data_IF_878101102841
#
_entry.id   IF_878101102841
#
_cell.length_a   1.000
_cell.length_b   1.000
_cell.length_c   1.000
_cell.angle_alpha   90.00
_cell.angle_beta   90.00
_cell.angle_gamma   90.00
#
_symmetry.space_group_name_H-M   'P 1'
#
loop_
_entity.id
_entity.type
_entity.pdbx_description
1 polymer ?
#
# COMPACT_ATOMS: atom_id res chain seq x y z
N UNK A 1 -26.54 12.01 47.60
CA UNK A 1 -26.76 11.07 46.36
C UNK A 1 -25.99 11.79 45.30
N UNK A 2 -25.24 11.09 45.00
CA UNK A 2 -24.71 11.59 43.32
C UNK A 2 -23.77 12.35 43.50
N UNK A 3 -22.24 11.82 43.59
CA UNK A 3 -21.30 12.62 43.11
C UNK A 3 -21.48 11.76 41.37
N UNK A 4 -21.09 12.93 40.56
CA UNK A 4 -20.97 12.53 39.15
C UNK A 4 -20.05 13.04 38.52
N UNK A 5 -18.71 12.56 38.45
CA UNK A 5 -18.30 11.92 37.56
C UNK A 5 -17.73 13.63 35.95
N UNK A 6 -16.51 14.42 36.59
CA UNK A 6 -16.31 14.85 35.47
C UNK A 6 -14.76 14.20 34.32
N UNK A 7 -15.35 12.86 34.60
CA UNK A 7 -14.38 12.11 33.93
C UNK A 7 -14.68 11.85 32.54
N UNK A 8 -15.50 12.30 32.10
CA UNK A 8 -16.43 11.77 30.29
C UNK A 8 -15.82 12.65 29.52
N UNK A 9 -15.45 14.05 29.80
CA UNK A 9 -14.69 14.84 28.45
C UNK A 9 -13.41 14.53 28.23
N UNK A 10 -12.76 14.05 28.50
CA UNK A 10 -11.71 13.54 28.56
C UNK A 10 -11.29 12.38 27.39
N UNK A 11 -12.37 11.36 27.17
CA UNK A 11 -12.46 10.14 26.75
C UNK A 11 -12.98 10.40 25.43
N UNK A 12 -13.35 11.31 24.97
CA UNK A 12 -14.16 11.92 23.60
C UNK A 12 -13.40 12.15 22.60
N UNK A 13 -11.97 12.99 22.79
CA UNK A 13 -10.79 13.68 22.02
C UNK A 13 -10.03 12.61 22.49
N UNK A 14 -10.05 11.44 22.78
CA UNK A 14 -9.21 10.00 22.41
C UNK A 14 -9.50 9.85 21.19
N UNK A 15 -10.88 8.76 21.35
CA UNK A 15 -11.71 8.30 20.47
C UNK A 15 -11.27 8.85 18.84
N UNK A 16 -11.48 10.43 18.58
CA UNK A 16 -11.25 11.21 17.62
C UNK A 16 -9.85 10.98 16.91
N UNK A 17 -9.16 10.97 17.90
CA UNK A 17 -7.59 10.66 17.24
C UNK A 17 -7.13 9.26 17.06
N UNK A 18 -8.13 8.74 16.99
CA UNK A 18 -7.88 6.91 17.12
C UNK A 18 -8.76 6.71 15.71
N UNK A 19 -9.69 7.73 15.56
CA UNK A 19 -10.52 6.76 14.29
C UNK A 19 -9.62 7.76 12.79
N UNK A 20 -8.79 8.37 13.26
CA UNK A 20 -8.30 9.33 11.95
C UNK A 20 -7.49 8.32 11.38
N UNK A 21 -6.68 7.31 12.46
CA UNK A 21 -5.83 5.88 11.65
C UNK A 21 -6.54 4.80 11.24
N UNK A 22 -7.69 5.01 11.08
CA UNK A 22 -8.93 4.22 10.77
C UNK A 22 -9.30 4.05 9.46
N UNK A 23 -9.39 5.89 9.18
CA UNK A 23 -10.16 6.05 8.14
C UNK A 23 -9.73 5.54 6.93
N UNK A 24 -10.95 4.49 6.00
CA UNK A 24 -10.26 3.87 4.57
C UNK A 24 -9.57 4.96 3.75
N UNK A 25 -8.68 5.07 3.38
CA UNK A 25 -7.90 5.97 2.77
C UNK A 25 -8.58 6.82 1.98
N UNK A 26 -8.36 7.98 1.43
CA UNK A 26 -9.56 8.56 0.36
C UNK A 26 -8.77 8.29 -1.15
N UNK A 27 -10.45 8.05 -1.94
CA UNK A 27 -9.10 8.24 -3.49
C UNK A 27 -9.06 9.43 -3.82
N UNK A 28 -7.56 9.55 -4.82
CA UNK A 28 -6.93 10.74 -5.14
C UNK A 28 -7.81 11.83 -6.05
N UNK A 29 -8.14 13.44 -5.37
CA UNK A 29 -8.70 14.08 -6.44
C UNK A 29 -8.48 14.47 -7.49
N UNK A 30 -6.87 13.94 -7.75
CA UNK A 30 -5.64 14.71 -8.60
C UNK A 30 -6.42 13.97 -10.12
N UNK A 31 -6.96 14.49 -11.33
CA UNK A 31 -7.39 14.34 -12.06
C UNK A 31 -5.92 13.65 -13.62
N UNK A 32 -4.99 13.97 -12.45
CA UNK A 32 -3.43 12.95 -13.77
C UNK A 32 -3.84 11.29 -13.13
N UNK A 33 -4.44 10.97 -11.92
CA UNK A 33 -4.48 9.86 -11.38
C UNK A 33 -5.33 8.95 -11.91
N UNK A 34 -5.21 7.63 -12.72
CA UNK A 34 -5.99 6.53 -13.21
C UNK A 34 -6.34 5.89 -12.39
N UNK A 35 -6.03 5.25 -11.05
CA UNK A 35 -6.10 4.11 -10.45
C UNK A 35 -5.41 4.64 -8.97
N UNK A 36 -6.07 4.34 -8.38
CA UNK A 36 -5.56 4.53 -6.55
C UNK A 36 -5.84 2.79 -5.77
N UNK A 37 -4.52 2.09 -5.64
CA UNK A 37 -4.80 1.14 -4.62
C UNK A 37 -4.01 1.03 -3.41
N UNK A 38 -4.14 0.11 -2.40
CA UNK A 38 -3.84 0.32 -1.84
C UNK A 38 -2.63 -1.51 -1.32
N UNK A 39 -1.35 -1.05 -0.57
CA UNK A 39 -0.41 -2.11 -0.41
C UNK A 39 -0.58 -2.71 0.85
N UNK A 40 -1.13 -3.47 1.24
CA UNK A 40 -1.58 -4.26 2.36
C UNK A 40 -0.23 -5.53 2.53
N UNK A 41 -0.09 -5.88 3.72
CA UNK A 41 0.45 -7.37 4.10
C UNK A 41 2.06 -7.20 3.60
N UNK A 42 2.67 -5.35 3.75
CA UNK A 42 4.17 -6.00 2.85
C UNK A 42 5.09 -6.49 4.00
N UNK A 43 5.74 -7.49 3.44
CA UNK A 43 6.57 -8.41 4.44
C UNK A 43 7.84 -8.19 3.03
N UNK A 44 9.52 -7.95 3.64
CA UNK A 44 10.46 -8.32 3.37
C UNK A 44 11.47 -9.11 4.18
N UNK A 45 11.77 -10.41 3.83
CA UNK A 45 12.34 -11.29 4.98
C UNK A 45 13.62 -11.18 5.20
N UNK A 46 13.92 -10.50 6.09
CA UNK A 46 15.69 -10.61 6.49
C UNK A 46 16.91 -11.37 5.66
N UNK A 47 16.52 -12.68 5.80
CA UNK A 47 17.17 -13.63 5.54
C UNK A 47 16.92 -13.92 4.31
N UNK A 48 15.93 -14.22 3.85
CA UNK A 48 15.78 -15.03 2.37
C UNK A 48 15.91 -13.68 1.39
N UNK A 49 15.27 -12.44 1.59
CA UNK A 49 15.00 -11.21 1.35
C UNK A 49 14.02 -11.33 0.04
N UNK A 50 13.17 -12.11 0.45
CA UNK A 50 11.75 -12.69 -0.20
C UNK A 50 10.60 -11.56 0.12
N UNK A 51 10.38 -10.82 -0.96
CA UNK A 51 8.94 -9.68 -0.52
C UNK A 51 7.69 -10.28 -0.82
N UNK A 52 6.88 -9.88 -0.19
CA UNK A 52 5.18 -10.23 -0.71
C UNK A 52 4.32 -8.87 0.06
N UNK A 53 3.38 -9.01 -0.56
CA UNK A 53 2.27 -7.89 -0.54
C UNK A 53 0.94 -8.12 -1.16
N UNK A 54 0.10 -7.81 -1.04
CA UNK A 54 -1.15 -7.73 -1.59
C UNK A 54 -1.38 -6.14 -2.17
N UNK A 55 -2.04 -6.34 -3.62
CA UNK A 55 -2.55 -4.57 -3.56
C UNK A 55 -3.76 -5.19 -3.81
N UNK A 56 -4.38 -4.21 -3.08
CA UNK A 56 -6.16 -4.06 -2.28
C UNK A 56 -6.65 -2.43 -2.92
N UNK A 57 -7.96 -3.11 -3.05
CA UNK A 57 -8.62 -1.54 -4.08
C UNK A 57 -9.87 -1.21 -2.46
N UNK A 58 -9.76 0.14 -2.98
CA UNK A 58 -10.84 0.69 -1.52
C UNK A 58 -12.00 0.51 -1.14
N UNK A 59 -12.83 -0.54 -1.97
CA UNK A 59 -13.64 -1.21 -1.53
C UNK A 59 -13.42 -2.20 -0.53
N UNK A 60 -12.15 -2.45 0.04
CA UNK A 60 -11.83 -3.93 0.40
C UNK A 60 -11.54 -4.89 -0.10
N UNK A 61 -11.68 -5.11 -1.50
CA UNK A 61 -11.79 -6.46 -2.41
C UNK A 61 -9.59 -6.28 -2.93
N UNK A 62 -9.45 -7.76 -3.13
CA UNK A 62 -8.16 -7.89 -3.59
C UNK A 62 -8.06 -7.64 -5.12
N UNK A 63 -7.56 -6.77 -5.48
CA UNK A 63 -6.52 -6.96 -6.76
C UNK A 63 -5.80 -7.59 -6.97
N UNK A 64 -4.46 -7.90 -6.32
CA UNK A 64 -3.98 -9.22 -6.98
C UNK A 64 -2.82 -9.34 -5.84
N UNK A 65 -2.31 -10.30 -5.49
CA UNK A 65 -0.87 -10.85 -4.64
C UNK A 65 0.39 -10.81 -5.65
N UNK A 66 0.93 -10.02 -4.89
CA UNK A 66 2.84 -10.04 -5.28
C UNK A 66 3.55 -10.96 -4.49
N UNK A 67 4.54 -11.32 -5.10
CA UNK A 67 5.74 -12.07 -4.66
C UNK A 67 6.83 -11.91 -5.39
N UNK A 68 8.27 -12.11 -4.90
CA UNK A 68 9.04 -12.43 -5.73
C UNK A 68 9.59 -14.42 -5.84
N UNK A 69 8.15 -15.40 -5.63
CA UNK A 69 8.24 -16.44 -5.84
C UNK A 69 8.86 -17.48 -5.28
N UNK A 70 9.31 -16.94 -3.73
CA UNK A 70 11.18 -17.36 -3.27
C UNK A 70 12.13 -16.96 -3.83
N UNK A 71 12.35 -16.47 -4.68
CA UNK A 71 13.93 -15.66 -4.99
C UNK A 71 13.91 -14.69 -4.00
N UNK A 72 15.29 -14.16 -4.04
CA UNK A 72 15.79 -13.09 -3.09
C UNK A 72 15.37 -11.83 -3.88
N UNK A 73 14.93 -10.91 -3.81
CA UNK A 73 14.50 -9.33 -4.21
C UNK A 73 15.81 -8.81 -4.81
N UNK A 74 15.65 -8.62 -6.13
CA UNK A 74 16.94 -7.65 -6.26
C UNK A 74 16.58 -6.51 -6.85
N UNK A 75 17.84 -5.54 -7.06
CA UNK A 75 16.80 -4.09 -6.92
C UNK A 75 16.75 -3.85 -7.94
N UNK A 76 15.83 -2.58 -8.73
CA UNK A 76 14.90 -2.18 -9.54
C UNK A 76 14.48 -3.61 -10.79
N UNK A 77 14.49 -4.99 -10.16
CA UNK A 77 14.05 -5.68 -11.21
C UNK A 77 12.41 -6.16 -10.42
N UNK A 78 11.94 -6.57 -12.24
CA UNK A 78 10.28 -6.24 -12.56
C UNK A 78 10.03 -7.65 -11.59
N UNK A 79 8.92 -8.06 -10.77
CA UNK A 79 7.96 -9.46 -10.53
C UNK A 79 6.95 -9.11 -11.20
N UNK A 80 6.37 -10.13 -12.00
CA UNK A 80 5.30 -10.21 -12.37
C UNK A 80 4.03 -10.81 -11.00
N UNK A 81 3.21 -10.09 -10.37
CA UNK A 81 2.29 -10.56 -9.59
C UNK A 81 1.01 -11.45 -10.23
N UNK A 82 0.72 -12.92 -9.39
CA UNK A 82 -0.41 -14.09 -9.59
C UNK A 82 -1.46 -13.40 -10.69
N UNK A 83 -1.98 -13.04 -10.81
CA UNK A 83 -3.06 -12.71 -12.00
C UNK A 83 -2.42 -12.12 -13.58
N UNK A 84 -0.92 -11.82 -13.60
CA UNK A 84 -0.16 -11.40 -14.77
C UNK A 84 -0.47 -9.31 -15.31
N UNK A 85 -1.39 -8.84 -14.26
CA UNK A 85 -1.46 -7.46 -15.16
C UNK A 85 -1.13 -6.33 -14.29
N UNK A 86 -0.64 -7.14 -12.95
CA UNK A 86 0.59 -6.51 -12.25
C UNK A 86 1.86 -6.77 -12.28
N UNK A 87 2.65 -5.80 -11.95
CA UNK A 87 3.91 -6.29 -12.43
C UNK A 87 4.35 -5.25 -10.86
N UNK A 88 5.59 -5.22 -10.18
CA UNK A 88 6.05 -4.78 -9.19
C UNK A 88 7.94 -4.42 -9.33
N UNK A 89 8.22 -3.17 -8.86
CA UNK A 89 9.31 -3.22 -9.01
C UNK A 89 10.23 -2.65 -7.31
N UNK A 90 11.06 -3.12 -6.84
CA UNK A 90 11.26 -2.80 -5.46
C UNK A 90 12.93 -2.29 -5.51
N UNK A 91 13.08 -1.03 -4.60
CA UNK A 91 14.44 -0.53 -5.10
C UNK A 91 14.95 -0.63 -3.60
N UNK A 92 16.11 -1.40 -3.63
CA UNK A 92 16.30 -1.95 -2.23
C UNK A 92 17.54 -1.31 -1.26
N UNK A 93 17.97 -0.34 -2.45
CA UNK A 93 19.43 0.43 -2.17
C UNK A 93 19.45 1.47 -0.93
N UNK A 94 17.88 2.20 0.08
CA UNK A 94 17.95 2.73 1.25
C UNK A 94 16.47 2.00 1.12
N UNK A 95 16.10 2.85 3.22
CA UNK A 95 14.89 2.88 3.47
C UNK A 95 14.45 4.06 3.97
N UNK A 96 13.43 4.76 4.03
CA UNK A 96 12.42 3.72 3.30
C UNK A 96 12.82 2.92 1.87
N UNK A 97 12.10 2.05 1.08
CA UNK A 97 12.29 1.03 0.09
C UNK A 97 11.75 2.11 -0.97
N UNK A 98 11.39 2.01 -2.33
CA UNK A 98 11.07 2.60 -3.49
C UNK A 98 10.10 1.88 -4.06
N UNK A 99 8.86 0.91 -3.58
CA UNK A 99 7.83 0.19 -4.64
C UNK A 99 6.92 0.59 -5.49
N UNK A 100 7.44 0.96 -6.56
CA UNK A 100 6.51 0.62 -7.62
C UNK A 100 5.76 -0.26 -8.33
N UNK A 101 4.67 -0.05 -8.52
CA UNK A 101 3.74 -0.72 -8.82
C UNK A 101 3.10 -0.44 -10.70
N UNK A 102 3.36 -1.49 -11.10
CA UNK A 102 2.55 -1.39 -12.66
C UNK A 102 1.49 -2.14 -13.10
N UNK A 103 0.47 -1.71 -13.71
CA UNK A 103 -0.78 -2.24 -13.72
C UNK A 103 -0.65 -2.17 -15.80
N UNK A 104 -0.69 -3.38 -16.26
CA UNK A 104 -0.95 -2.89 -18.05
C UNK A 104 -2.20 -3.12 -18.25
N UNK A 105 -2.74 -2.10 -18.70
CA UNK A 105 -4.03 -1.97 -19.54
C UNK A 105 -4.08 -1.88 -20.87
N UNK A 106 -5.49 -1.97 -21.75
CA UNK A 106 -5.50 -2.02 -22.96
C UNK A 106 -5.29 -0.29 -23.59
N UNK A 107 -5.69 0.49 -22.89
CA UNK A 107 -5.07 2.20 -23.49
C UNK A 107 -3.66 2.42 -23.26
N UNK A 108 -3.09 1.44 -22.30
CA UNK A 108 -1.18 1.24 -22.06
C UNK A 108 -1.01 1.29 -20.89
N UNK A 109 0.28 0.82 -20.53
CA UNK A 109 0.39 0.66 -18.62
C UNK A 109 0.41 1.92 -18.48
N UNK A 110 -0.46 1.67 -16.66
CA UNK A 110 0.50 2.76 -15.69
C UNK A 110 0.68 2.45 -14.47
N UNK A 111 1.57 3.34 -14.32
CA UNK A 111 2.50 3.17 -12.85
C UNK A 111 2.09 4.27 -11.64
N UNK A 112 3.18 3.30 -10.94
CA UNK A 112 2.85 4.63 -9.71
C UNK A 112 3.87 3.99 -8.36
N UNK A 113 4.84 4.78 -7.71
CA UNK A 113 5.79 4.19 -6.92
C UNK A 113 5.13 5.00 -5.90
N UNK A 114 5.42 4.05 -4.50
CA UNK A 114 5.32 5.01 -3.31
C UNK A 114 6.62 4.30 -2.14
N UNK A 115 6.57 4.99 -1.16
CA UNK A 115 7.82 4.67 -0.27
C UNK A 115 6.71 3.47 0.92
N UNK A 116 7.86 2.63 1.04
CA UNK A 116 7.07 1.41 2.10
C UNK A 116 8.56 1.11 2.93
N UNK A 117 7.84 0.85 3.80
CA UNK A 117 8.97 0.28 5.16
C UNK A 117 7.96 -1.20 5.41
N UNK A 118 9.38 -1.51 6.21
CA UNK A 118 8.73 -3.36 6.63
C UNK A 118 7.86 -3.46 7.02
N UNK A 119 6.70 -4.71 7.59
CA UNK A 119 5.21 -4.25 7.89
C UNK A 119 4.49 -3.32 7.56
N UNK A 120 4.53 -2.61 6.19
CA UNK A 120 3.77 -1.32 6.06
C UNK A 120 2.39 -2.07 5.72
N UNK A 121 1.35 -1.95 5.91
CA UNK A 121 -0.43 -1.83 5.84
C UNK A 121 -0.94 -0.59 5.50
N UNK A 122 -2.32 -0.67 4.27
CA UNK A 122 -2.78 0.48 3.79
C UNK A 122 -1.96 1.13 3.48
N UNK A 123 -0.94 1.44 2.76
CA UNK A 123 0.07 2.53 2.38
C UNK A 123 -0.44 2.67 0.62
N UNK A 124 -1.48 3.71 0.40
CA UNK A 124 -1.84 4.41 -1.10
C UNK A 124 -0.66 4.66 -2.04
N UNK A 125 -1.06 3.54 -2.99
CA UNK A 125 -0.43 3.78 -4.16
C UNK A 125 -1.01 4.57 -5.33
N UNK A 126 -0.60 5.80 -6.13
CA UNK A 126 -1.76 6.29 -7.18
C UNK A 126 -0.83 6.16 -8.24
N UNK A 127 -1.71 5.28 -9.85
CA UNK A 127 -1.08 5.14 -11.00
C UNK A 127 -1.37 6.10 -12.11
N UNK A 128 -0.57 6.60 -12.20
CA UNK A 128 -0.82 6.95 -13.93
C UNK A 128 -0.23 6.88 -15.27
N UNK A 129 -0.87 7.41 -16.32
CA UNK A 129 -0.22 6.63 -17.83
C UNK A 129 1.49 6.83 -17.71
N UNK A 130 2.05 5.94 -18.14
CA UNK A 130 3.67 6.10 -18.30
C UNK A 130 4.05 6.57 -19.69
N UNK A 131 4.49 7.45 -20.16
CA UNK A 131 4.39 8.52 -21.29
C UNK A 131 5.62 7.73 -21.53
#
# INVERSE_FOLDING_TARGET
MKFITAAAAAAAAALLSAAAALAPPTPSSDPSVVATYLIQDFLIGFVDNVVSFKVGMFNGEMAAECSTSGSAVVSNQSYTCNNSYFSFTLDTDGLPFNLTLRENWDQGPIAGSTLIFYHSQNVVIQLRYVE
#
